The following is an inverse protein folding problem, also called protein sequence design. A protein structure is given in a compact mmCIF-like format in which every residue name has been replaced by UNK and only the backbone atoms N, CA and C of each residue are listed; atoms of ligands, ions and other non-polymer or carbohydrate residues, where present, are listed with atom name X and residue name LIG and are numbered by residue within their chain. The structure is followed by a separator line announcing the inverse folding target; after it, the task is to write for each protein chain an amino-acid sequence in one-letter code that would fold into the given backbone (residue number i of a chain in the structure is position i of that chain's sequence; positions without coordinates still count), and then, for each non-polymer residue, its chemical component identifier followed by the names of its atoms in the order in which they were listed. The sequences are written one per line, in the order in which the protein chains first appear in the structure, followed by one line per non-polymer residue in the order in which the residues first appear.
data_IF_668864663917
#
_entry.id   IF_668864663917
#
_cell.length_a   1.000
_cell.length_b   1.000
_cell.length_c   1.000
_cell.angle_alpha   90.00
_cell.angle_beta   90.00
_cell.angle_gamma   90.00
#
_symmetry.space_group_name_H-M   'P 1'
#
loop_
_entity.id
_entity.type
_entity.pdbx_description
1 polymer ?
#
# COMPACT_ATOMS: atom_id res chain seq x y z
N UNK A 1 3.47 10.65 3.20
CA UNK A 1 2.80 10.51 1.76
C UNK A 1 1.22 10.63 2.06
N UNK A 2 0.31 10.38 1.37
CA UNK A 2 -1.11 10.72 1.42
C UNK A 2 -1.63 9.27 1.51
N UNK A 3 -0.51 8.42 1.13
CA UNK A 3 -0.42 7.08 1.27
C UNK A 3 -0.22 6.24 2.58
N UNK A 4 0.12 7.32 3.20
CA UNK A 4 0.74 6.53 4.70
C UNK A 4 -0.54 6.50 5.56
N UNK A 5 -0.77 5.69 6.02
CA UNK A 5 -0.90 5.45 7.84
C UNK A 5 -0.01 6.28 8.66
N UNK A 6 -0.07 7.52 9.22
CA UNK A 6 0.44 8.33 9.68
C UNK A 6 0.30 7.55 11.05
N UNK A 7 -1.01 7.16 11.94
CA UNK A 7 -1.28 6.66 13.27
C UNK A 7 -0.60 5.99 13.44
N UNK A 8 0.35 4.77 12.62
CA UNK A 8 0.56 3.78 12.79
C UNK A 8 2.20 3.62 11.77
N UNK A 9 3.33 4.09 12.54
CA UNK A 9 4.29 3.83 12.15
C UNK A 9 6.07 3.22 12.80
N UNK A 10 6.05 1.81 12.65
CA UNK A 10 6.65 0.54 13.32
C UNK A 10 8.29 1.52 12.76
N UNK A 11 8.66 1.96 13.41
CA UNK A 11 10.11 1.54 14.12
C UNK A 11 10.80 0.47 14.86
N UNK A 12 11.85 0.03 13.90
CA UNK A 12 12.90 -0.95 14.47
C UNK A 12 14.16 -0.65 14.69
N UNK A 13 14.63 -0.68 15.94
CA UNK A 13 16.06 -0.38 16.36
C UNK A 13 17.05 -1.25 16.80
N UNK A 14 18.17 -1.48 16.18
CA UNK A 14 19.16 -2.88 16.75
C UNK A 14 20.20 -2.03 17.46
N UNK A 15 20.36 -2.07 19.00
CA UNK A 15 21.34 -1.43 19.71
C UNK A 15 21.99 -2.59 19.99
N UNK A 16 23.45 -3.17 20.18
CA UNK A 16 24.06 -4.27 19.79
C UNK A 16 23.49 -5.34 20.44
N UNK A 17 22.92 -5.92 19.05
CA UNK A 17 22.64 -7.32 18.85
C UNK A 17 21.30 -7.06 19.35
N UNK A 18 20.65 -6.35 19.79
CA UNK A 18 19.25 -6.47 20.29
C UNK A 18 17.92 -5.83 19.48
N UNK A 19 17.22 -6.25 18.96
CA UNK A 19 16.21 -5.46 18.05
C UNK A 19 14.79 -5.20 19.16
N UNK A 20 14.79 -3.78 18.86
CA UNK A 20 13.46 -3.41 19.63
C UNK A 20 12.77 -2.51 18.78
N UNK A 21 11.15 -2.58 19.08
CA UNK A 21 10.23 -1.55 18.68
C UNK A 21 9.17 -0.43 19.04
N UNK A 22 9.72 -0.03 18.11
CA UNK A 22 8.67 1.55 18.78
C UNK A 22 7.28 1.67 17.97
N UNK A 23 6.34 1.72 18.59
CA UNK A 23 5.14 2.30 17.23
C UNK A 23 4.78 3.62 17.62
N UNK A 24 4.88 4.43 16.68
CA UNK A 24 4.63 6.38 16.26
C UNK A 24 3.09 6.34 15.94
N UNK A 25 2.37 7.32 16.50
CA UNK A 25 1.53 7.99 16.12
C UNK A 25 1.88 9.24 15.90
N UNK A 26 2.09 9.73 14.56
CA UNK A 26 2.65 11.15 14.15
C UNK A 26 1.50 12.17 14.21
N UNK A 27 0.44 11.77 14.27
CA UNK A 27 -0.70 12.76 14.61
C UNK A 27 -0.87 13.37 15.56
N UNK A 28 -0.06 12.54 16.82
CA UNK A 28 -0.45 13.14 18.01
C UNK A 28 0.96 13.92 18.68
N UNK A 29 0.99 14.92 19.32
CA UNK A 29 2.08 15.64 19.88
C UNK A 29 2.70 15.18 20.75
N UNK A 30 1.89 13.78 21.26
CA UNK A 30 2.65 12.83 22.31
C UNK A 30 3.99 12.18 21.34
N UNK A 31 4.52 12.33 19.85
CA UNK A 31 5.11 11.94 19.44
C UNK A 31 6.51 12.60 19.25
N UNK A 32 6.64 13.61 20.15
CA UNK A 32 7.80 14.43 20.28
C UNK A 32 8.22 13.74 21.65
N UNK A 33 7.54 13.12 22.59
CA UNK A 33 8.23 12.80 23.69
C UNK A 33 8.51 11.14 23.80
N UNK A 34 8.53 10.31 22.25
CA UNK A 34 8.79 9.21 22.21
C UNK A 34 10.19 8.74 21.91
N UNK A 35 11.12 8.11 22.71
CA UNK A 35 12.10 7.62 22.68
C UNK A 35 12.61 7.30 20.85
N UNK A 36 11.59 7.13 19.87
CA UNK A 36 11.78 6.55 18.62
C UNK A 36 11.39 7.55 17.83
N UNK A 37 11.34 9.04 18.51
CA UNK A 37 11.19 10.43 17.42
C UNK A 37 12.21 10.64 16.71
N UNK A 38 13.43 10.74 17.23
CA UNK A 38 14.43 10.15 16.59
C UNK A 38 15.37 9.23 16.04
N UNK A 39 15.84 9.48 14.65
CA UNK A 39 16.17 7.56 14.35
C UNK A 39 17.62 7.85 14.68
N UNK A 40 18.11 7.05 14.84
CA UNK A 40 19.16 6.34 15.07
C UNK A 40 19.72 5.49 13.76
N UNK A 41 21.39 4.91 14.08
CA UNK A 41 21.61 4.63 12.94
C UNK A 41 21.25 3.27 12.88
N UNK A 42 21.22 2.54 11.32
CA UNK A 42 20.31 1.33 11.62
C UNK A 42 18.73 1.00 12.10
N UNK A 43 18.20 2.53 12.10
CA UNK A 43 16.77 2.10 12.52
C UNK A 43 16.14 2.07 10.79
N UNK A 44 15.21 0.57 11.26
CA UNK A 44 14.28 0.71 9.96
C UNK A 44 12.76 1.28 10.15
N UNK A 45 12.76 1.89 9.06
CA UNK A 45 11.07 2.52 9.46
C UNK A 45 9.90 2.07 8.30
N UNK A 46 8.99 1.51 9.17
CA UNK A 46 8.34 0.68 8.66
C UNK A 46 6.93 2.03 8.13
N UNK A 47 5.92 1.89 7.14
CA UNK A 47 4.63 2.41 7.22
C UNK A 47 4.06 2.13 6.77
N UNK A 48 2.88 1.47 6.85
CA UNK A 48 1.69 0.39 6.53
C UNK A 48 0.84 1.73 5.64
N UNK A 49 0.48 0.94 4.33
CA UNK A 49 -0.39 1.96 3.80
C UNK A 49 -2.32 1.58 4.13
N UNK A 50 -2.68 2.88 3.58
CA UNK A 50 -3.87 3.05 3.96
C UNK A 50 -4.58 1.82 3.01
N UNK A 51 -5.97 1.33 3.52
CA UNK A 51 -6.47 0.11 3.41
C UNK A 51 -6.87 0.66 1.81
N UNK A 52 -7.42 2.29 1.75
CA UNK A 52 -8.37 2.66 0.41
C UNK A 52 -7.50 2.58 -0.22
N UNK A 53 -6.05 2.90 -0.84
CA UNK A 53 -5.10 2.12 -1.62
C UNK A 53 -5.05 0.84 -2.37
N UNK A 54 -5.22 -0.02 -1.34
CA UNK A 54 -5.03 -1.77 -1.61
C UNK A 54 -6.39 -1.78 -2.83
N UNK A 55 -7.71 -1.18 -2.96
CA UNK A 55 -8.41 -1.36 -3.17
C UNK A 55 -8.56 -0.35 -4.54
N UNK A 56 -7.80 1.03 -4.81
CA UNK A 56 -8.04 1.59 -5.43
C UNK A 56 -6.79 1.42 -7.09
N UNK A 57 -6.28 0.55 -6.81
CA UNK A 57 -5.25 -0.32 -7.90
C UNK A 57 -5.93 -0.83 -9.03
N UNK A 58 -6.99 -1.43 -8.22
CA UNK A 58 -8.05 -1.79 -9.80
C UNK A 58 -9.06 -0.69 -9.79
N UNK A 59 -8.86 0.00 -10.88
CA UNK A 59 -9.89 0.98 -11.94
C UNK A 59 -11.00 0.38 -12.37
N UNK A 60 -12.33 0.41 -11.53
CA UNK A 60 -13.42 -1.17 -12.36
C UNK A 60 -13.66 -0.90 -13.88
N UNK A 61 -13.06 0.57 -14.15
CA UNK A 61 -13.36 1.01 -15.71
C UNK A 61 -12.25 0.52 -16.55
N UNK A 62 -11.16 -0.03 -16.27
CA UNK A 62 -10.32 -1.16 -16.78
C UNK A 62 -10.28 -2.59 -16.35
N UNK A 63 -10.90 -2.86 -15.56
CA UNK A 63 -11.80 -4.38 -15.86
C UNK A 63 -12.77 -4.48 -16.58
N UNK A 64 -13.67 -3.65 -16.64
CA UNK A 64 -14.86 -3.55 -17.84
C UNK A 64 -14.61 -3.76 -19.35
N UNK A 65 -13.27 -2.57 -19.62
CA UNK A 65 -13.27 -2.72 -20.86
C UNK A 65 -11.89 -3.97 -21.07
N UNK A 66 -11.32 -5.01 -19.82
CA UNK A 66 -10.54 -5.79 -20.57
C UNK A 66 -11.59 -7.15 -20.59
N UNK A 67 -12.75 -7.22 -20.18
CA UNK A 67 -13.63 -8.03 -20.42
C UNK A 67 -14.38 -8.18 -21.74
N UNK A 68 -14.81 -7.25 -22.15
CA UNK A 68 -15.31 -6.82 -23.31
C UNK A 68 -14.49 -7.34 -24.78
N UNK A 69 -13.49 -6.88 -24.63
CA UNK A 69 -12.07 -7.82 -25.61
C UNK A 69 -12.62 -8.99 -25.95
N UNK A 70 -13.04 -10.10 -24.68
CA UNK A 70 -13.25 -11.45 -25.43
C UNK A 70 -14.62 -11.47 -25.98
N UNK A 71 -15.05 -10.57 -25.41
CA UNK A 71 -16.85 -10.78 -25.63
C UNK A 71 -16.70 -10.79 -27.65
N UNK A 72 -16.14 -9.28 -27.81
CA UNK A 72 -15.86 -9.09 -29.39
C UNK A 72 -14.95 -10.22 -30.08
N UNK A 73 -14.48 -10.48 -29.72
CA UNK A 73 -13.22 -11.57 -30.28
C UNK A 73 -14.50 -13.19 -30.35
N UNK A 74 -14.94 -13.17 -29.65
CA UNK A 74 -15.69 -14.49 -29.72
C UNK A 74 -17.15 -14.24 -31.04
N UNK A 75 -17.56 -12.95 -30.99
CA UNK A 75 -18.53 -12.30 -31.91
C UNK A 75 -18.03 -12.13 -33.10
N UNK A 76 -17.01 -11.52 -33.51
CA UNK A 76 -16.14 -11.69 -34.88
C UNK A 76 -15.96 -13.13 -35.23
N UNK A 77 -15.85 -14.25 -34.51
CA UNK A 77 -15.28 -15.51 -34.92
C UNK A 77 -16.50 -16.33 -35.40
N UNK A 78 -17.53 -16.34 -34.42
CA UNK A 78 -18.70 -16.77 -35.23
C UNK A 78 -19.65 -16.16 -36.51
N UNK A 79 -19.00 -14.08 -36.64
CA UNK A 79 -19.36 -13.86 -37.65
C UNK A 79 -18.77 -14.51 -39.14
N UNK A 80 -17.39 -14.46 -38.69
CA UNK A 80 -16.50 -15.16 -39.70
C UNK A 80 -16.71 -16.74 -39.94
N UNK A 81 -17.35 -17.62 -39.29
CA UNK A 81 -17.87 -18.98 -39.44
C UNK A 81 -18.43 -18.92 -40.33
N UNK A 82 -19.75 -17.94 -39.83
CA UNK A 82 -21.45 -18.05 -40.39
C UNK A 82 -21.23 -17.68 -41.70
N UNK A 83 -20.26 -16.98 -42.72
CA UNK A 83 -20.14 -16.29 -43.92
C UNK A 83 -19.92 -16.72 -44.99
#
# INVERSE_FOLDING_TARGET
TTYANRTNILVMREQEGRRSYGRLDLTSTSVFESPYFYLQQNDVVYVEPIQAKVATVADPLTRAISYSSGLIAIATLIITITR
#
